data_IF_795528178291
#
_entry.id   IF_795528178291
#
_cell.length_a   1.000
_cell.length_b   1.000
_cell.length_c   1.000
_cell.angle_alpha   90.00
_cell.angle_beta   90.00
_cell.angle_gamma   90.00
#
_symmetry.space_group_name_H-M   'P 1'
#
loop_
_entity.id
_entity.type
_entity.pdbx_description
1 polymer ?
#
# COMPACT_ATOMS: atom_id res chain seq x y z
N UNK A 1 9.07 -26.01 2.01
CA UNK A 1 8.11 -24.99 1.37
C UNK A 1 8.02 -25.02 0.16
N UNK A 2 6.80 -24.52 -0.72
CA UNK A 2 5.85 -24.35 -1.82
C UNK A 2 7.07 -24.10 -2.62
N UNK A 3 7.92 -24.31 -3.66
CA UNK A 3 8.22 -23.73 -4.67
C UNK A 3 8.20 -22.17 -5.36
N UNK A 4 6.45 -22.28 -5.30
CA UNK A 4 6.15 -20.60 -5.70
C UNK A 4 6.07 -19.65 -4.45
N UNK A 5 6.55 -20.28 -3.20
CA UNK A 5 6.64 -19.54 -1.78
C UNK A 5 8.51 -19.47 -2.06
N UNK A 6 9.24 -20.05 -2.42
CA UNK A 6 10.63 -19.76 -2.68
C UNK A 6 10.81 -19.11 -3.89
N UNK A 7 10.03 -19.04 -4.65
CA UNK A 7 10.28 -17.71 -5.59
C UNK A 7 9.93 -16.49 -5.79
N UNK A 8 8.67 -16.27 -4.69
CA UNK A 8 8.19 -15.29 -4.36
C UNK A 8 9.83 -14.58 -3.50
N UNK A 9 9.92 -15.48 -2.47
CA UNK A 9 11.28 -15.00 -1.90
C UNK A 9 12.14 -14.33 -2.35
N UNK A 10 12.68 -15.21 -3.31
CA UNK A 10 13.84 -14.69 -4.37
C UNK A 10 13.82 -13.88 -4.98
N UNK A 11 12.41 -13.17 -5.57
CA UNK A 11 12.67 -11.81 -6.14
C UNK A 11 11.86 -10.96 -5.54
N UNK A 12 11.59 -11.07 -4.39
CA UNK A 12 11.38 -10.32 -3.26
C UNK A 12 12.89 -9.51 -3.05
N UNK A 13 13.68 -10.56 -2.63
CA UNK A 13 14.80 -10.11 -2.12
C UNK A 13 15.83 -9.59 -3.08
N UNK A 14 15.59 -9.69 -4.40
CA UNK A 14 16.00 -8.70 -5.73
C UNK A 14 15.86 -7.52 -5.86
N UNK A 15 14.46 -7.12 -5.10
CA UNK A 15 14.29 -5.78 -5.13
C UNK A 15 14.96 -4.87 -4.32
N UNK A 16 15.23 -3.57 -4.64
CA UNK A 16 16.39 -2.75 -4.30
C UNK A 16 15.41 -2.61 -3.10
N UNK A 17 14.49 -2.12 -2.25
CA UNK A 17 13.36 -1.69 -1.53
C UNK A 17 12.69 -2.84 -0.90
N UNK A 18 12.24 -2.99 0.35
CA UNK A 18 11.06 -3.98 0.45
C UNK A 18 10.05 -3.95 1.14
N UNK A 19 9.42 -4.65 -0.30
CA UNK A 19 8.00 -4.17 -0.19
C UNK A 19 6.59 -4.89 0.61
N UNK A 20 6.15 -4.26 1.00
CA UNK A 20 4.98 -4.61 2.28
C UNK A 20 3.92 -4.72 1.44
N UNK A 21 3.16 -5.81 1.57
CA UNK A 21 1.43 -5.29 1.13
C UNK A 21 0.94 -5.40 2.72
N UNK A 22 0.27 -4.78 2.38
CA UNK A 22 -0.80 -3.70 3.35
C UNK A 22 -2.24 -4.66 3.00
N UNK A 23 -3.12 -5.10 4.03
CA UNK A 23 -4.06 -6.01 3.88
C UNK A 23 -4.16 -7.06 4.41
N UNK A 24 -5.76 -7.84 4.36
CA UNK A 24 -5.97 -8.98 5.32
C UNK A 24 -5.91 -10.59 4.87
N UNK A 25 -5.71 -10.44 2.95
CA UNK A 25 -5.79 -11.62 2.25
C UNK A 25 -4.63 -12.70 3.39
N UNK A 26 -5.23 -13.44 4.33
CA UNK A 26 -4.50 -14.63 4.82
C UNK A 26 -4.16 -16.05 4.10
N UNK A 27 -4.62 -15.61 2.69
CA UNK A 27 -5.19 -16.97 1.77
C UNK A 27 -3.28 -17.06 1.09
N UNK A 28 -2.72 -15.94 0.83
CA UNK A 28 -1.43 -15.80 -0.02
C UNK A 28 -0.27 -15.09 1.10
N UNK A 29 0.86 -16.18 0.66
CA UNK A 29 1.83 -15.90 1.22
C UNK A 29 2.58 -14.49 0.29
N UNK A 30 3.25 -13.91 1.30
CA UNK A 30 4.42 -12.53 0.91
C UNK A 30 4.72 -12.44 1.88
N UNK A 31 6.89 -12.45 1.33
CA UNK A 31 7.37 -12.05 2.89
C UNK A 31 7.40 -11.09 3.57
N UNK A 32 7.00 -9.93 3.01
CA UNK A 32 6.81 -8.68 3.87
C UNK A 32 5.39 -8.44 4.03
N UNK A 33 4.82 -8.10 5.29
CA UNK A 33 3.54 -8.26 5.35
C UNK A 33 2.89 -6.84 6.58
N UNK A 34 2.21 -6.19 6.09
CA UNK A 34 1.38 -5.06 6.91
C UNK A 34 0.52 -5.08 7.18
N UNK A 35 -0.38 -4.75 8.57
CA UNK A 35 -1.57 -4.75 8.98
C UNK A 35 -2.11 -3.72 10.06
N UNK A 36 -3.27 -3.18 9.76
CA UNK A 36 -3.51 -2.21 10.82
C UNK A 36 -4.01 -3.40 12.00
N UNK A 37 -3.89 -3.12 13.33
CA UNK A 37 -4.10 -3.77 14.37
C UNK A 37 -5.17 -4.75 14.84
N UNK A 38 -6.48 -3.85 14.30
CA UNK A 38 -7.76 -4.00 14.18
C UNK A 38 -7.54 -5.33 13.16
N UNK A 39 -7.47 -5.07 12.00
CA UNK A 39 -7.41 -6.88 10.94
C UNK A 39 -6.14 -7.20 11.61
N UNK A 40 -5.60 -7.15 12.16
CA UNK A 40 -3.95 -8.30 12.71
C UNK A 40 -4.69 -9.75 12.72
N UNK A 41 -4.34 -10.64 12.03
CA UNK A 41 -4.76 -11.89 12.24
C UNK A 41 -3.39 -13.08 12.46
N UNK A 42 -3.31 -14.46 13.18
CA UNK A 42 -1.88 -14.80 13.12
C UNK A 42 -1.79 -15.89 11.88
N UNK A 43 -3.35 -15.39 11.30
CA UNK A 43 -2.78 -16.44 10.07
C UNK A 43 -2.05 -15.42 8.75
N UNK A 44 -2.11 -14.71 8.84
CA UNK A 44 -1.19 -13.32 7.82
C UNK A 44 -0.12 -12.89 8.08
N UNK A 45 0.45 -13.28 9.98
CA UNK A 45 1.52 -13.19 10.45
C UNK A 45 2.53 -15.16 10.21
N UNK A 46 2.05 -15.70 10.19
CA UNK A 46 2.37 -16.71 9.79
C UNK A 46 2.54 -17.38 8.11
N UNK A 47 1.82 -15.92 7.41
CA UNK A 47 1.92 -16.05 6.15
C UNK A 47 3.41 -14.90 5.51
N UNK A 48 4.52 -14.80 6.53
CA UNK A 48 5.15 -14.01 5.94
C UNK A 48 6.30 -14.34 6.40
N UNK A 49 7.51 -13.44 6.74
CA UNK A 49 9.08 -13.46 7.01
C UNK A 49 8.99 -12.39 7.88
N UNK A 50 8.67 -11.17 7.73
CA UNK A 50 8.32 -10.14 8.24
C UNK A 50 7.59 -9.50 8.44
N UNK A 51 7.26 -9.00 9.51
CA UNK A 51 5.47 -8.41 9.94
C UNK A 51 5.48 -7.35 10.34
N UNK A 52 4.92 -6.42 9.99
CA UNK A 52 4.59 -4.88 10.92
C UNK A 52 3.20 -4.96 11.16
N UNK A 53 2.82 -4.39 12.31
CA UNK A 53 1.55 -3.81 12.95
C UNK A 53 1.45 -2.58 12.86
N UNK A 54 0.55 -2.03 12.28
CA UNK A 54 0.38 -0.53 12.82
C UNK A 54 -0.94 -0.32 13.07
N UNK A 55 -0.92 0.79 14.15
CA UNK A 55 -1.89 1.27 14.95
C UNK A 55 -3.49 0.91 14.30
N UNK A 56 -3.15 1.70 12.71
CA UNK A 56 -4.70 1.98 12.04
C UNK A 56 -5.33 2.58 12.63
N UNK A 57 -5.54 3.70 13.39
CA UNK A 57 -6.56 4.56 13.64
C UNK A 57 -6.79 5.65 12.49
N UNK A 58 -8.20 5.68 12.15
CA UNK A 58 -8.38 6.80 11.25
C UNK A 58 -9.59 7.26 12.22
N UNK A 59 -9.34 8.84 11.90
CA UNK A 59 -10.26 9.41 13.16
C UNK A 59 -11.24 9.57 12.20
N UNK A 60 -12.75 9.69 13.07
CA UNK A 60 -14.24 9.66 12.83
C UNK A 60 -14.09 10.42 11.23
N UNK A 61 -13.50 11.45 11.03
CA UNK A 61 -13.52 12.35 9.87
C UNK A 61 -13.23 11.46 8.34
N UNK A 62 -12.43 10.34 8.67
CA UNK A 62 -11.97 9.19 7.92
C UNK A 62 -12.85 8.44 7.32
N UNK A 63 -14.04 8.31 8.12
CA UNK A 63 -14.99 6.88 7.91
C UNK A 63 -15.45 7.39 6.73
N UNK A 64 -15.85 8.62 6.53
CA UNK A 64 -16.62 9.10 5.45
C UNK A 64 -16.28 8.88 3.63
N UNK A 65 -14.62 9.41 4.05
CA UNK A 65 -14.41 9.50 2.19
C UNK A 65 -14.09 8.05 1.51
N UNK A 66 -14.39 7.02 2.28
CA UNK A 66 -13.97 5.25 1.91
C UNK A 66 -15.19 5.02 1.38
N UNK A 67 -16.49 5.43 1.34
CA UNK A 67 -18.20 5.59 0.66
C UNK A 67 -17.96 6.30 -0.31
N UNK A 68 -17.11 7.43 -0.92
CA UNK A 68 -17.69 8.47 -2.21
C UNK A 68 -17.69 7.38 -3.97
N UNK A 69 -16.72 6.04 -3.42
CA UNK A 69 -16.72 5.52 -5.10
C UNK A 69 -17.37 4.21 -5.39
N UNK A 70 -18.54 4.12 -4.47
CA UNK A 70 -19.64 3.07 -4.96
C UNK A 70 -20.87 3.59 -5.51
N UNK A 71 -21.06 4.89 -5.56
CA UNK A 71 -22.02 5.23 -6.29
C UNK A 71 -22.07 6.45 -7.33
N UNK A 72 -21.32 5.73 -8.40
CA UNK A 72 -21.22 6.65 -9.65
C UNK A 72 -21.79 5.77 -10.66
N UNK A 73 -22.75 4.66 -11.06
CA UNK A 73 -23.63 3.77 -11.84
C UNK A 73 -24.45 3.85 -11.67
N UNK A 74 -25.18 5.12 -11.97
CA UNK A 74 -26.53 5.55 -12.17
C UNK A 74 -27.28 6.36 -11.73
N UNK A 75 -27.45 7.53 -12.73
CA UNK A 75 -28.70 7.91 -12.80
C UNK A 75 -28.16 9.60 -14.12
N UNK A 76 -28.39 8.79 -15.17
CA UNK A 76 -28.52 9.83 -16.29
C UNK A 76 -30.12 10.85 -15.98
N UNK A 77 -30.19 12.69 -16.45
CA UNK A 77 -31.24 13.41 -16.12
C UNK A 77 -31.53 13.44 -14.76
N UNK A 78 -31.47 14.80 -13.96
CA UNK A 78 -32.71 15.85 -13.68
C UNK A 78 -31.51 16.63 -13.98
N UNK A 79 -32.24 18.00 -13.87
CA UNK A 79 -31.60 19.76 -14.58
C UNK A 79 -31.14 20.64 -12.90
N UNK A 80 -30.41 21.48 -13.55
CA UNK A 80 -29.91 22.47 -12.33
C UNK A 80 -31.19 23.05 -11.48
N UNK A 81 -31.14 23.23 -10.54
CA UNK A 81 -30.96 24.81 -9.79
C UNK A 81 -30.82 24.48 -8.25
N UNK A 82 -30.38 25.40 -7.85
CA UNK A 82 -30.48 26.54 -6.37
C UNK A 82 -28.84 26.40 -5.68
N UNK A 83 -28.93 27.78 -5.26
CA UNK A 83 -28.18 28.38 -4.10
C UNK A 83 -28.51 28.32 -3.16
N UNK A 84 -28.25 27.92 -1.89
CA UNK A 84 -28.45 27.84 -0.73
C UNK A 84 -27.50 28.26 0.24
N UNK A 85 -27.13 28.95 1.21
CA UNK A 85 -26.18 29.30 1.84
C UNK A 85 -25.39 28.69 3.29
N UNK A 86 -23.88 28.92 3.22
CA UNK A 86 -23.14 28.14 3.98
C UNK A 86 -23.87 28.42 5.49
N UNK A 87 -24.36 27.05 6.36
CA UNK A 87 -24.81 26.75 7.44
C UNK A 87 -23.13 26.88 8.68
N UNK A 88 -22.81 27.88 9.83
CA UNK A 88 -21.82 27.96 10.47
C UNK A 88 -21.31 26.58 11.20
N UNK A 89 -20.01 26.25 11.35
CA UNK A 89 -19.51 24.96 11.67
C UNK A 89 -19.27 25.27 13.29
N UNK A 90 -19.94 24.92 14.33
CA UNK A 90 -19.53 25.38 15.73
C UNK A 90 -18.15 24.74 15.56
N UNK A 91 -17.20 25.40 15.82
CA UNK A 91 -15.96 25.06 16.89
C UNK A 91 -16.18 23.86 18.00
N UNK A 92 -15.38 22.67 17.71
CA UNK A 92 -15.53 21.76 18.95
C UNK A 92 -14.50 22.15 19.55
N UNK A 93 -14.46 22.19 21.02
CA UNK A 93 -13.58 22.85 21.93
C UNK A 93 -12.45 22.25 22.07
N UNK A 94 -11.32 22.56 22.33
CA UNK A 94 -9.79 22.08 22.04
C UNK A 94 -9.53 20.95 23.83
N UNK A 95 -10.40 21.07 24.06
CA UNK A 95 -10.50 19.83 25.38
C UNK A 95 -10.94 18.51 24.85
N UNK A 96 -11.81 18.36 24.42
CA UNK A 96 -12.02 17.05 23.92
C UNK A 96 -11.52 16.25 23.15
N UNK A 97 -10.97 16.97 22.26
CA UNK A 97 -9.92 16.28 20.91
C UNK A 97 -8.44 16.00 22.05
N UNK A 98 -8.00 16.39 23.46
CA UNK A 98 -7.00 16.05 23.81
C UNK A 98 -7.15 15.05 24.86
N UNK A 99 -8.19 14.35 24.71
CA UNK A 99 -8.81 13.50 25.66
C UNK A 99 -8.36 12.13 25.01
N UNK A 100 -8.89 12.17 23.58
CA UNK A 100 -8.60 11.29 22.34
C UNK A 100 -7.21 11.12 21.97
N UNK A 101 -6.40 12.09 22.13
CA UNK A 101 -5.18 11.73 21.89
C UNK A 101 -3.96 10.30 22.51
N UNK A 102 -4.51 10.20 23.29
CA UNK A 102 -4.22 8.82 23.76
C UNK A 102 -4.53 7.69 24.28
N UNK A 103 -5.24 7.17 23.31
CA UNK A 103 -6.50 6.49 23.55
C UNK A 103 -5.72 4.89 24.19
N UNK A 104 -5.66 4.94 25.19
CA UNK A 104 -5.39 3.71 26.44
C UNK A 104 -5.78 2.19 25.33
N UNK A 105 -7.20 2.49 25.07
CA UNK A 105 -7.50 1.18 24.61
C UNK A 105 -6.66 0.21 23.78
N UNK A 106 -6.46 1.93 22.53
CA UNK A 106 -5.69 1.63 21.35
C UNK A 106 -4.10 1.10 21.61
N UNK A 107 -3.67 1.73 22.40
CA UNK A 107 -2.02 1.27 22.76
C UNK A 107 -2.39 0.22 23.68
N UNK A 108 -3.10 -0.23 24.27
CA UNK A 108 -3.41 -1.55 24.98
C UNK A 108 -3.64 -2.85 24.07
N UNK A 109 -4.36 -2.49 22.98
CA UNK A 109 -4.78 -3.45 22.17
C UNK A 109 -3.01 -3.83 20.99
N UNK A 110 -2.49 -2.37 20.81
CA UNK A 110 -0.95 -2.59 20.16
C UNK A 110 0.03 -3.79 20.94
N UNK A 111 -0.24 -3.25 22.36
CA UNK A 111 1.17 -4.18 23.43
C UNK A 111 0.37 -5.51 23.05
N UNK A 112 -0.56 -5.73 23.58
CA UNK A 112 -1.51 -6.68 23.47
C UNK A 112 -1.23 -7.76 22.10
N UNK A 113 -1.78 -7.13 20.53
CA UNK A 113 -0.94 -7.54 19.63
C UNK A 113 0.41 -7.99 19.41
N UNK A 114 1.71 -7.12 20.27
CA UNK A 114 2.57 -7.03 19.76
C UNK A 114 2.82 -8.67 20.12
N UNK A 115 2.96 -8.40 21.50
CA UNK A 115 2.73 -10.41 22.29
C UNK A 115 2.32 -11.11 21.73
N UNK A 116 0.88 -11.26 21.32
CA UNK A 116 0.55 -12.38 20.80
C UNK A 116 1.03 -12.74 18.99
N UNK A 117 1.46 -11.58 18.50
CA UNK A 117 2.05 -12.08 16.98
C UNK A 117 2.81 -11.48 16.84
N UNK A 118 4.47 -11.24 17.96
CA UNK A 118 5.92 -10.98 17.89
C UNK A 118 5.96 -10.61 16.28
N UNK A 119 5.34 -9.34 16.27
CA UNK A 119 6.06 -8.66 14.62
C UNK A 119 7.25 -8.04 15.06
N UNK A 120 8.25 -8.22 13.58
CA UNK A 120 9.18 -7.41 13.51
C UNK A 120 9.50 -5.92 13.91
N UNK A 121 8.46 -5.66 13.18
CA UNK A 121 8.23 -3.75 13.72
C UNK A 121 6.50 -3.76 13.82
N UNK A 122 6.55 -2.83 15.01
CA UNK A 122 5.42 -1.81 15.35
C UNK A 122 5.37 -0.05 15.00
N UNK A 123 4.12 0.22 14.47
CA UNK A 123 3.98 1.22 14.03
C UNK A 123 2.79 2.16 15.54
N UNK A 124 3.56 3.08 16.50
CA UNK A 124 2.04 3.35 17.35
C UNK A 124 1.50 4.27 16.55
N UNK A 125 0.01 5.00 17.51
CA UNK A 125 -0.25 5.66 16.56
C UNK A 125 -0.25 7.29 16.11
N UNK A 126 -0.35 7.96 15.57
CA UNK A 126 0.01 9.30 15.07
C UNK A 126 -1.65 10.03 14.91
N UNK A 127 -1.16 11.78 14.12
CA UNK A 127 -1.78 12.23 14.18
C UNK A 127 -1.82 12.78 13.06
N UNK A 128 -2.70 12.71 12.39
CA UNK A 128 -2.68 13.38 10.60
C UNK A 128 -3.63 14.64 10.32
N UNK A 129 -2.80 15.67 9.32
CA UNK A 129 -3.21 16.50 8.78
C UNK A 129 -3.54 16.34 7.78
N UNK A 130 -5.11 16.55 7.08
CA UNK A 130 -5.57 16.08 5.57
C UNK A 130 -5.01 17.59 5.16
N UNK A 131 -3.85 17.56 4.62
CA UNK A 131 -3.53 18.24 3.66
C UNK A 131 -3.02 17.94 2.51
N UNK A 132 -3.24 18.55 1.17
CA UNK A 132 -2.85 18.30 -0.19
C UNK A 132 -1.70 19.13 -0.48
N UNK A 133 -1.08 20.17 0.34
CA UNK A 133 -0.17 21.11 0.94
C UNK A 133 1.20 21.05 1.29
N UNK A 134 2.27 21.09 1.03
CA UNK A 134 3.62 20.64 1.99
C UNK A 134 3.60 22.20 2.46
N UNK A 135 3.03 23.48 2.49
CA UNK A 135 3.02 24.56 3.09
C UNK A 135 3.59 24.63 4.60
N UNK A 136 4.90 24.57 4.65
CA UNK A 136 5.17 24.57 6.02
C UNK A 136 4.63 25.76 7.06
N UNK A 137 3.80 26.58 6.17
CA UNK A 137 3.36 27.57 7.49
C UNK A 137 1.93 27.13 7.80
N UNK A 138 1.31 26.48 6.85
CA UNK A 138 0.34 25.73 7.63
C UNK A 138 0.31 24.83 8.75
N UNK A 139 -0.59 25.75 9.89
CA UNK A 139 -0.62 25.50 10.89
C UNK A 139 -1.15 23.84 11.69
N UNK A 140 -1.52 23.37 10.45
CA UNK A 140 -1.89 22.11 10.66
C UNK A 140 -1.13 20.67 10.71
N UNK A 141 0.01 21.24 9.83
CA UNK A 141 1.50 20.18 10.01
C UNK A 141 1.99 20.40 11.15
N UNK A 142 1.97 21.77 11.90
CA UNK A 142 2.75 21.79 13.00
C UNK A 142 2.24 21.03 14.26
N UNK A 143 0.65 21.07 14.19
CA UNK A 143 -0.25 20.53 15.30
C UNK A 143 -0.18 19.02 14.98
N UNK A 144 0.06 18.48 13.92
CA UNK A 144 0.45 16.89 14.08
C UNK A 144 2.03 16.36 14.00
N UNK A 145 2.63 17.55 14.06
CA UNK A 145 4.08 16.93 14.73
C UNK A 145 4.24 16.99 16.36
N UNK A 146 3.58 17.79 16.60
CA UNK A 146 3.39 18.30 18.04
C UNK A 146 3.12 17.01 18.71
N UNK A 147 1.37 17.06 18.48
CA UNK A 147 0.85 15.66 18.77
C UNK A 147 1.28 14.03 18.87
N UNK A 148 1.60 13.97 17.21
CA UNK A 148 2.39 12.68 17.05
C UNK A 148 3.33 12.19 17.70
N UNK A 149 4.80 12.97 18.49
CA UNK A 149 5.67 13.43 18.99
C UNK A 149 4.77 12.93 20.53
N UNK A 150 4.34 13.51 21.20
CA UNK A 150 3.41 13.57 22.18
C UNK A 150 2.74 12.34 22.19
N UNK A 151 2.01 11.72 21.46
CA UNK A 151 1.45 10.22 21.03
C UNK A 151 2.40 8.97 20.84
N UNK A 152 3.41 9.47 20.01
CA UNK A 152 4.29 8.21 20.72
C UNK A 152 5.50 8.24 21.84
N UNK A 153 5.72 9.07 22.36
CA UNK A 153 6.27 9.66 23.75
C UNK A 153 5.20 8.68 25.01
N UNK A 154 4.33 8.84 25.07
CA UNK A 154 3.21 8.34 25.76
C UNK A 154 3.21 6.81 25.38
N UNK A 155 3.31 6.24 24.18
CA UNK A 155 3.49 4.81 23.77
C UNK A 155 4.27 4.29 24.61
N UNK A 156 5.98 4.57 24.43
CA UNK A 156 7.13 4.65 24.80
C UNK A 156 7.15 4.66 26.25
N UNK A 157 6.79 5.31 27.04
CA UNK A 157 6.06 5.12 28.57
C UNK A 157 5.59 3.81 29.49
N UNK A 158 4.94 3.48 28.16
CA UNK A 158 4.08 2.01 28.85
C UNK A 158 4.88 0.79 28.15
N UNK A 159 5.90 0.88 27.51
CA UNK A 159 6.91 -0.38 27.26
C UNK A 159 8.03 -0.35 27.84
N UNK A 160 8.54 -1.70 28.44
CA UNK A 160 9.61 -1.81 28.48
C UNK A 160 10.30 -2.52 27.37
N UNK A 161 11.19 -1.74 26.76
CA UNK A 161 11.52 -1.61 25.50
C UNK A 161 12.97 -3.50 25.24
N UNK A 162 13.44 -3.58 26.52
CA UNK A 162 14.34 -4.98 26.61
C UNK A 162 13.22 -5.84 26.34
N UNK A 163 11.86 -5.95 26.52
CA UNK A 163 10.83 -7.22 26.62
C UNK A 163 10.31 -6.59 25.31
N UNK A 164 10.11 -5.77 25.25
CA UNK A 164 8.87 -5.56 24.04
C UNK A 164 9.26 -6.43 22.52
N UNK A 165 8.44 -7.08 22.57
CA UNK A 165 8.89 -8.27 21.24
C UNK A 165 8.87 -7.74 19.81
N UNK A 166 9.38 -6.05 19.74
CA UNK A 166 9.10 -5.47 18.35
C UNK A 166 9.98 -4.58 18.05
N UNK A 167 10.39 -3.95 17.11
CA UNK A 167 11.28 -2.37 17.43
C UNK A 167 9.95 -1.58 16.65
N UNK A 168 10.07 -0.59 17.24
CA UNK A 168 8.86 0.67 17.43
C UNK A 168 9.53 1.46 16.30
N UNK A 169 8.97 1.58 15.09
CA UNK A 169 8.99 2.63 13.89
C UNK A 169 8.19 3.99 14.42
N UNK A 170 8.80 4.85 14.72
CA UNK A 170 8.36 6.43 14.17
C UNK A 170 7.82 6.94 13.81
N UNK A 171 6.30 7.13 13.44
CA UNK A 171 5.73 7.95 12.41
C UNK A 171 6.18 9.13 12.26
N UNK A 172 6.18 10.16 11.31
CA UNK A 172 6.96 11.03 10.72
C UNK A 172 5.54 11.57 9.78
N UNK A 173 4.73 13.26 10.26
CA UNK A 173 4.14 13.89 9.61
C UNK A 173 4.95 14.74 8.46
N UNK A 174 4.49 15.45 7.55
CA UNK A 174 4.74 16.11 6.61
C UNK A 174 4.94 17.26 7.60
N UNK A 175 6.01 18.76 6.95
CA UNK A 175 7.38 18.11 6.52
C UNK A 175 8.05 17.06 7.23
N UNK A 176 8.75 16.23 7.00
CA UNK A 176 8.63 15.01 7.77
C UNK A 176 10.30 15.46 8.23
N UNK A 177 11.10 16.24 7.41
CA UNK A 177 12.55 16.91 7.64
C UNK A 177 12.58 18.06 9.17
N UNK A 178 11.53 18.57 8.77
CA UNK A 178 11.55 19.70 10.59
C UNK A 178 10.30 18.53 11.61
N UNK A 179 9.64 17.53 11.24
CA UNK A 179 9.41 16.78 12.30
C UNK A 179 10.54 16.04 12.84
N UNK A 180 11.19 15.09 12.20
CA UNK A 180 12.43 14.66 12.10
C UNK A 180 13.09 15.70 13.24
N UNK A 181 13.85 17.16 12.64
CA UNK A 181 14.44 17.90 14.14
C UNK A 181 13.77 18.55 14.45
N UNK A 182 12.51 18.44 15.43
CA UNK A 182 11.65 18.41 16.11
C UNK A 182 11.98 17.69 17.09
N UNK A 183 11.64 16.49 16.85
CA UNK A 183 11.83 15.12 17.69
C UNK A 183 13.34 15.21 18.35
N UNK A 184 14.62 15.67 17.67
CA UNK A 184 15.86 15.62 17.83
C UNK A 184 16.14 16.99 18.79
N UNK A 185 15.41 17.95 18.68
CA UNK A 185 15.49 18.91 19.82
C UNK A 185 14.68 18.48 20.93
N UNK A 186 13.47 18.49 20.98
CA UNK A 186 12.70 17.82 22.18
C UNK A 186 12.07 16.42 22.35
N UNK A 187 12.34 15.53 21.59
CA UNK A 187 12.22 14.07 22.29
C UNK A 187 13.48 12.98 21.36
N UNK A 188 15.30 13.18 22.34
CA UNK A 188 16.14 12.40 21.91
C UNK A 188 16.05 11.38 22.04
N UNK A 189 15.08 10.52 22.78
CA UNK A 189 15.17 9.55 22.44
C UNK A 189 13.94 8.63 21.54
N UNK A 190 12.74 9.36 21.27
CA UNK A 190 12.47 8.48 19.72
C UNK A 190 13.52 9.37 18.61
N UNK A 191 14.00 9.97 18.81
CA UNK A 191 15.25 10.36 17.34
C UNK A 191 15.75 9.78 17.35
N UNK A 192 16.45 9.10 18.32
CA UNK A 192 17.81 7.80 18.29
C UNK A 192 17.48 6.65 18.13
N UNK A 193 16.03 6.36 17.77
CA UNK A 193 16.41 4.52 17.57
C UNK A 193 16.34 4.75 16.00
N UNK A 194 16.50 5.30 15.15
CA UNK A 194 16.76 5.33 13.80
C UNK A 194 15.81 4.79 13.14
N UNK A 195 14.46 4.19 13.51
CA UNK A 195 13.26 3.76 12.61
C UNK A 195 12.73 4.65 12.39
N UNK A 196 11.94 4.91 11.09
CA UNK A 196 11.17 6.11 10.78
C UNK A 196 9.76 5.51 9.51
N UNK A 197 8.73 5.98 9.92
CA UNK A 197 7.70 5.72 8.82
C UNK A 197 7.26 6.89 8.57
N UNK A 198 7.30 7.40 7.11
CA UNK A 198 7.34 8.95 6.55
C UNK A 198 5.38 8.77 6.02
N UNK A 199 4.79 9.14 6.67
CA UNK A 199 3.14 9.14 6.58
C UNK A 199 2.99 10.26 5.74
N UNK A 200 1.35 10.67 5.84
CA UNK A 200 0.61 11.62 5.16
C UNK A 200 0.75 12.69 3.59
N UNK A 201 1.79 11.45 3.04
CA UNK A 201 1.90 11.54 1.48
C UNK A 201 1.20 11.07 0.48
N UNK A 202 0.34 9.90 0.61
CA UNK A 202 -0.54 9.52 -0.02
C UNK A 202 -1.54 10.35 -1.28
N UNK A 203 -2.20 11.83 -1.22
CA UNK A 203 -3.01 12.59 -2.09
C UNK A 203 -1.74 13.13 -2.48
N UNK A 204 -0.22 13.15 -2.29
CA UNK A 204 0.76 14.35 -3.24
C UNK A 204 1.29 13.65 -4.58
N UNK A 205 1.37 14.34 -5.06
CA UNK A 205 2.06 13.79 -6.48
C UNK A 205 3.44 13.18 -6.34
N UNK A 206 3.91 12.27 -7.29
CA UNK A 206 5.09 11.19 -6.87
C UNK A 206 6.25 12.22 -6.85
N UNK A 207 6.28 13.20 -7.59
CA UNK A 207 7.79 13.79 -7.61
C UNK A 207 7.72 14.77 -6.12
N UNK A 208 6.41 15.40 -5.62
CA UNK A 208 6.41 16.14 -4.43
C UNK A 208 6.61 14.88 -3.48
N UNK A 209 6.16 13.82 -3.44
CA UNK A 209 6.35 12.54 -2.46
C UNK A 209 7.83 12.10 -2.50
N UNK A 210 8.35 12.20 -3.20
CA UNK A 210 10.12 11.98 -3.20
C UNK A 210 10.72 13.24 -3.11
N UNK A 211 10.22 14.02 -3.65
CA UNK A 211 11.43 15.53 -2.70
C UNK A 211 11.15 15.26 -1.60
N UNK A 212 9.83 14.67 -0.37
CA UNK A 212 9.48 15.00 0.82
C UNK A 212 10.54 13.57 1.17
N UNK A 213 10.69 12.46 1.07
CA UNK A 213 11.68 11.99 1.28
C UNK A 213 13.41 12.17 1.46
N UNK A 214 13.55 12.70 0.17
CA UNK A 214 14.84 13.51 0.05
C UNK A 214 15.29 14.87 0.96
N UNK A 215 13.91 15.26 1.34
CA UNK A 215 14.24 16.74 2.25
C UNK A 215 14.76 15.78 3.77
N UNK A 216 13.93 14.62 4.32
CA UNK A 216 14.05 13.94 5.14
C UNK A 216 15.89 13.32 5.39
N UNK A 217 15.81 12.56 4.04
CA UNK A 217 17.33 11.94 4.07
C UNK A 217 18.19 12.88 4.13
N UNK A 218 18.32 14.07 3.66
CA UNK A 218 19.23 14.76 4.06
C UNK A 218 19.61 15.47 5.56
N UNK A 219 18.42 15.85 6.22
CA UNK A 219 18.87 15.54 7.69
C UNK A 219 18.90 14.28 8.69
N UNK A 220 18.25 13.39 8.66
CA UNK A 220 18.51 12.36 8.89
C UNK A 220 19.73 11.33 8.63
N UNK A 221 20.20 11.87 7.35
CA UNK A 221 21.28 10.54 6.78
C UNK A 221 20.78 9.22 6.34
N UNK A 222 21.98 8.51 6.04
CA UNK A 222 20.86 7.40 5.19
C UNK A 222 21.48 5.81 6.57
N UNK A 223 21.91 6.17 7.35
CA UNK A 223 21.89 5.18 8.29
C UNK A 223 20.57 4.85 8.89
N UNK A 224 19.83 5.59 9.16
CA UNK A 224 17.82 5.39 9.68
C UNK A 224 17.44 4.36 8.57
N UNK A 225 16.74 3.71 9.57
CA UNK A 225 16.07 2.76 8.31
C UNK A 225 14.61 3.25 8.49
N UNK A 226 14.23 3.65 6.79
CA UNK A 226 12.56 4.46 6.63
C UNK A 226 12.13 3.28 6.02
N UNK A 227 10.90 3.41 6.31
CA UNK A 227 9.79 3.06 5.60
C UNK A 227 8.31 4.30 5.26
N UNK A 228 8.51 4.06 3.65
CA UNK A 228 7.61 4.98 2.81
C UNK A 228 6.20 4.48 3.09
N UNK A 229 5.20 5.11 3.33
CA UNK A 229 4.11 4.74 4.45
C UNK A 229 2.66 5.40 3.22
N UNK A 230 2.46 4.28 2.56
CA UNK A 230 1.23 4.34 1.60
C UNK A 230 1.44 5.37 0.72
N UNK A 231 2.32 5.59 -0.29
CA UNK A 231 3.17 6.14 -1.50
C UNK A 231 2.10 5.38 -2.62
N UNK A 232 2.38 4.88 -2.64
CA UNK A 232 1.20 4.06 -3.93
C UNK A 232 2.27 3.74 -4.38
N UNK A 233 1.60 2.89 -5.76
CA UNK A 233 2.86 2.30 -6.77
C UNK A 233 2.66 2.57 -8.38
N UNK A 234 3.02 4.08 -7.90
CA UNK A 234 3.44 5.03 -9.36
C UNK A 234 4.53 4.10 -10.66
N UNK A 235 4.61 4.89 -11.44
CA UNK A 235 5.85 4.13 -12.37
C UNK A 235 7.15 5.33 -11.52
N UNK A 236 6.42 6.43 -11.58
CA UNK A 236 7.38 6.99 -10.87
C UNK A 236 8.57 7.03 -9.38
N UNK A 237 7.56 6.77 -8.63
CA UNK A 237 8.04 6.30 -7.21
C UNK A 237 9.00 5.18 -7.82
N UNK A 238 8.45 4.24 -8.36
CA UNK A 238 9.29 2.62 -8.41
C UNK A 238 10.42 3.12 -9.33
N UNK A 239 10.80 4.07 -10.23
CA UNK A 239 11.24 3.75 -10.90
C UNK A 239 12.33 4.55 -9.59
N UNK A 240 12.30 5.77 -9.19
CA UNK A 240 13.07 6.39 -7.92
C UNK A 240 13.87 5.49 -7.19
N UNK A 241 12.99 4.28 -6.41
CA UNK A 241 13.57 3.26 -5.63
C UNK A 241 14.31 2.97 -6.28
N UNK A 242 14.46 2.48 -7.60
CA UNK A 242 15.20 1.57 -8.38
C UNK A 242 16.48 2.09 -8.33
N UNK A 243 16.41 3.65 -8.72
CA UNK A 243 17.91 4.11 -9.24
C UNK A 243 18.36 4.75 -8.28
N UNK A 244 17.32 5.42 -7.09
CA UNK A 244 18.04 5.64 -5.49
C UNK A 244 17.63 4.74 -5.06
N UNK A 245 18.06 3.52 -4.31
CA UNK A 245 17.44 2.70 -3.41
C UNK A 245 18.08 3.15 -1.65
N UNK A 246 18.56 3.87 -1.63
CA UNK A 246 19.12 4.33 0.05
C UNK A 246 17.75 5.58 0.37
N UNK A 247 16.78 5.75 -0.81
CA UNK A 247 15.71 6.32 -0.32
C UNK A 247 14.99 5.80 1.01
N UNK A 248 14.58 4.85 0.64
CA UNK A 248 13.94 3.97 1.22
C UNK A 248 14.14 2.65 1.71
N UNK A 249 14.11 1.92 3.09
CA UNK A 249 14.53 0.89 2.99
C UNK A 249 13.54 -0.33 2.70
N UNK A 250 12.13 0.13 2.87
CA UNK A 250 10.83 -0.35 2.67
C UNK A 250 9.48 0.70 2.45
N UNK A 251 8.55 0.15 1.42
CA UNK A 251 7.57 0.81 1.17
C UNK A 251 6.06 -0.17 1.28
N UNK A 252 5.25 0.15 1.61
CA UNK A 252 3.79 -0.24 1.14
C UNK A 252 2.92 0.18 0.14
N UNK A 253 2.67 -0.90 -0.17
CA UNK A 253 1.37 -0.51 -1.34
C UNK A 253 -0.07 -1.10 -1.03
N UNK A 254 -0.77 -0.35 -0.93
CA UNK A 254 -2.23 -0.72 -0.67
C UNK A 254 -2.83 -1.07 -1.91
N UNK A 255 -2.35 -0.05 -3.39
CA UNK A 255 -2.92 0.25 -4.11
C UNK A 255 -3.13 -0.86 -4.89
N UNK A 256 -2.22 -2.43 -4.76
CA UNK A 256 -2.17 -3.86 -5.64
C UNK A 256 -3.32 -4.52 -4.75
N UNK A 257 -3.69 -4.05 -3.26
CA UNK A 257 -5.06 -4.56 -2.81
C UNK A 257 -6.12 -4.57 -3.24
N UNK A 258 -6.24 -2.71 -3.41
CA UNK A 258 -7.15 -1.97 -3.99
C UNK A 258 -7.58 -2.66 -5.37
N UNK A 259 -6.17 -2.84 -6.04
CA UNK A 259 -6.44 -3.32 -7.56
C UNK A 259 -7.27 -4.77 -7.80
N UNK A 260 -6.70 -5.84 -7.01
CA UNK A 260 -7.55 -7.41 -6.60
C UNK A 260 -9.08 -7.30 -6.03
N UNK A 261 -9.29 -6.22 -5.25
CA UNK A 261 -10.61 -6.20 -5.00
C UNK A 261 -11.05 -5.44 -6.02
N UNK A 262 -10.99 -4.93 -6.82
CA UNK A 262 -12.00 -4.07 -7.69
C UNK A 262 -11.93 -4.84 -8.80
N UNK A 263 -11.26 -6.15 -8.99
CA UNK A 263 -11.09 -6.66 -10.36
C UNK A 263 -10.25 -5.71 -11.41
N UNK A 264 -9.57 -5.23 -11.16
CA UNK A 264 -8.40 -4.34 -11.51
C UNK A 264 -6.82 -5.02 -11.57
N UNK A 265 -5.84 -4.87 -12.45
CA UNK A 265 -4.61 -5.05 -12.51
C UNK A 265 -4.15 -3.95 -13.33
N UNK A 266 -2.51 -3.80 -12.75
CA UNK A 266 -1.78 -2.52 -13.02
C UNK A 266 -1.37 -2.77 -14.54
N UNK A 267 -2.22 -1.88 -15.48
CA UNK A 267 -1.68 -1.96 -16.88
C UNK A 267 0.07 -1.74 -17.15
N UNK A 268 1.10 -1.45 -18.54
CA UNK A 268 2.22 -1.56 -18.34
C UNK A 268 2.61 0.32 -17.77
N UNK A 269 1.89 1.11 -18.28
CA UNK A 269 1.92 2.58 -17.66
C UNK A 269 1.90 2.66 -16.00
N UNK A 270 1.35 1.42 -14.89
CA UNK A 270 0.78 0.68 -14.05
C UNK A 270 -1.15 1.66 -13.87
N UNK A 271 -1.22 2.27 -14.77
CA UNK A 271 -3.10 2.90 -15.20
C UNK A 271 -3.67 1.20 -14.57
N UNK A 272 -4.47 1.29 -13.73
CA UNK A 272 -5.64 0.23 -13.95
C UNK A 272 -6.39 -0.54 -15.04
N UNK A 273 -5.75 -1.40 -15.33
CA UNK A 273 -7.26 -2.01 -16.36
C UNK A 273 -8.20 -3.31 -15.83
N UNK A 274 -9.41 -3.20 -15.88
CA UNK A 274 -9.97 -3.89 -15.12
C UNK A 274 -9.52 -5.32 -16.24
N UNK A 275 -9.93 -6.46 -15.73
CA UNK A 275 -9.48 -8.07 -16.08
C UNK A 275 -10.74 -8.94 -15.65
N UNK A 276 -11.77 -8.79 -14.91
CA UNK A 276 -12.98 -9.44 -14.67
C UNK A 276 -12.32 -9.84 -12.97
N UNK A 277 -13.32 -10.36 -12.38
CA UNK A 277 -13.61 -11.20 -11.14
C UNK A 277 -13.76 -12.72 -11.66
N UNK A 278 -13.32 -13.66 -10.86
CA UNK A 278 -13.69 -14.97 -10.36
C UNK A 278 -14.77 -14.68 -9.44
N UNK A 279 -16.31 -14.69 -9.58
CA UNK A 279 -17.00 -14.75 -8.56
C UNK A 279 -17.53 -16.28 -7.66
N UNK A 280 -16.94 -16.53 -6.45
CA UNK A 280 -17.52 -17.82 -6.21
C UNK A 280 -16.42 -18.41 -4.48
N UNK A 281 -16.54 -19.69 -4.39
CA UNK A 281 -15.79 -20.09 -3.38
C UNK A 281 -14.41 -19.77 -3.25
N UNK A 282 -13.64 -19.63 -4.15
CA UNK A 282 -12.15 -19.42 -4.59
C UNK A 282 -12.03 -17.90 -4.81
N UNK A 283 -12.37 -17.28 -4.54
CA UNK A 283 -12.46 -15.78 -5.09
C UNK A 283 -11.46 -14.72 -4.46
N UNK A 284 -10.52 -15.40 -3.28
CA UNK A 284 -10.13 -14.98 -2.16
C UNK A 284 -8.54 -15.93 -2.76
N UNK A 285 -8.75 -17.02 -3.53
CA UNK A 285 -7.84 -17.83 -4.30
C UNK A 285 -7.21 -17.03 -5.12
N UNK A 286 -8.07 -16.08 -6.27
CA UNK A 286 -8.04 -15.80 -7.64
C UNK A 286 -7.36 -14.38 -7.27
N UNK A 287 -8.08 -13.41 -5.99
CA UNK A 287 -7.54 -12.69 -5.33
C UNK A 287 -5.70 -12.40 -4.61
N UNK A 288 -5.38 -13.64 -4.49
CA UNK A 288 -4.15 -13.92 -4.17
C UNK A 288 -3.10 -13.94 -5.09
N UNK A 289 -3.52 -14.75 -6.10
CA UNK A 289 -2.83 -14.92 -7.13
C UNK A 289 -2.36 -13.64 -8.24
N UNK A 290 -3.60 -12.66 -8.46
CA UNK A 290 -3.54 -11.68 -8.80
C UNK A 290 -2.60 -10.68 -7.96
N UNK A 291 -2.48 -10.20 -6.53
CA UNK A 291 -2.16 -9.70 -5.22
C UNK A 291 -0.18 -10.12 -6.11
N UNK A 292 -0.16 -11.46 -5.52
CA UNK A 292 0.79 -11.99 -6.14
C UNK A 292 1.90 -11.64 -7.38
N UNK A 293 1.37 -11.56 -8.28
CA UNK A 293 1.13 -11.16 -9.70
C UNK A 293 1.71 -10.20 -9.62
N UNK A 294 1.20 -9.06 -9.31
CA UNK A 294 1.43 -7.46 -9.35
C UNK A 294 2.27 -7.31 -7.99
N UNK A 295 2.44 -7.75 -7.30
CA UNK A 295 3.64 -7.04 -6.17
C UNK A 295 5.02 -7.83 -6.73
N UNK A 296 5.04 -9.50 -7.74
CA UNK A 296 6.28 -10.06 -8.09
C UNK A 296 6.83 -8.54 -9.43
N UNK A 297 5.39 -8.41 -10.56
CA UNK A 297 6.24 -7.30 -11.04
C UNK A 297 7.03 -6.00 -10.84
N UNK A 298 5.98 -5.60 -9.69
CA UNK A 298 6.60 -4.41 -8.73
C UNK A 298 8.08 -4.67 -8.41
N UNK A 299 8.68 -5.90 -7.69
CA UNK A 299 9.37 -6.61 -7.40
C UNK A 299 10.96 -6.51 -8.40
N UNK A 300 10.07 -6.79 -9.84
CA UNK A 300 10.70 -7.05 -10.86
C UNK A 300 11.32 -5.71 -11.39
N UNK A 301 10.44 -4.89 -11.38
CA UNK A 301 10.71 -3.25 -11.65
C UNK A 301 11.60 -2.72 -10.58
N UNK A 302 11.55 -2.85 -9.32
CA UNK A 302 12.34 -2.38 -8.36
C UNK A 302 14.09 -2.97 -8.28
N UNK A 303 14.28 -4.13 -9.21
CA UNK A 303 15.31 -4.22 -9.43
C UNK A 303 16.34 -4.36 -10.29
N UNK A 304 17.51 -3.96 -10.57
CA UNK A 304 18.46 -3.52 -11.37
C UNK A 304 19.21 -4.49 -12.13
N UNK A 305 18.57 -6.51 -11.34
CA UNK A 305 19.15 -7.26 -11.89
C UNK A 305 18.15 -8.44 -12.39
N UNK A 306 17.06 -7.89 -12.25
CA UNK A 306 15.76 -8.75 -12.97
C UNK A 306 15.58 -8.38 -14.21
N UNK A 307 16.32 -8.65 -15.18
CA UNK A 307 16.27 -7.67 -16.61
C UNK A 307 15.55 -8.99 -17.40
N UNK A 308 15.83 -10.12 -17.35
CA UNK A 308 14.92 -11.24 -18.71
C UNK A 308 13.75 -11.50 -17.92
N UNK A 309 13.26 -12.39 -18.50
CA UNK A 309 12.01 -13.80 -18.37
C UNK A 309 12.47 -15.07 -17.71
N UNK A 310 14.11 -15.32 -18.17
CA UNK A 310 14.39 -16.43 -17.41
C UNK A 310 14.89 -16.14 -15.79
N UNK A 311 15.22 -14.83 -15.27
CA UNK A 311 14.70 -14.33 -14.25
C UNK A 311 13.86 -14.89 -13.24
N UNK A 312 12.71 -14.95 -13.55
CA UNK A 312 11.72 -15.29 -13.00
C UNK A 312 11.09 -17.13 -13.65
N UNK A 313 11.34 -17.80 -12.84
CA UNK A 313 10.69 -19.24 -13.36
C UNK A 313 9.34 -19.68 -13.43
N UNK A 314 8.77 -19.24 -13.95
CA UNK A 314 7.17 -19.08 -14.33
C UNK A 314 6.85 -20.43 -14.38
N UNK A 315 5.97 -21.18 -13.24
CA UNK A 315 5.66 -22.76 -13.72
C UNK A 315 4.87 -22.47 -14.86
N UNK A 316 4.79 -22.56 -15.59
CA UNK A 316 4.20 -22.35 -17.20
C UNK A 316 3.03 -23.94 -17.04
N UNK A 317 4.22 -24.82 -16.47
CA UNK A 317 3.05 -26.43 -16.21
C UNK A 317 2.37 -26.59 -15.67
N UNK A 318 2.19 -25.32 -14.28
CA UNK A 318 1.08 -25.68 -13.65
C UNK A 318 -0.37 -24.65 -13.95
N UNK A 319 -0.01 -23.62 -15.15
CA UNK A 319 -1.00 -23.05 -15.38
C UNK A 319 -1.70 -24.66 -16.43
N UNK A 320 -3.66 -24.20 -16.04
CA UNK A 320 -4.13 -24.99 -16.54
C UNK A 320 -4.00 -24.67 -18.16
N UNK A 321 -3.65 -24.01 -18.62
CA UNK A 321 -3.60 -24.00 -20.33
C UNK A 321 -2.67 -25.33 -20.66
N UNK A 322 -3.08 -26.59 -21.16
CA UNK A 322 -3.05 -27.16 -22.23
C UNK A 322 -2.32 -25.82 -23.43
N UNK A 323 -1.23 -25.74 -23.82
CA UNK A 323 -0.64 -25.11 -24.73
C UNK A 323 -1.31 -25.60 -26.45
N UNK A 324 -1.80 -24.84 -27.42
CA UNK A 324 -2.48 -25.39 -28.27
C UNK A 324 -2.17 -26.44 -28.59
N UNK A 325 -2.48 -27.80 -28.19
CA UNK A 325 -2.39 -29.09 -29.01
C UNK A 325 -1.80 -28.68 -30.26
N UNK A 326 -0.06 -29.59 -30.70
CA UNK A 326 -0.62 -29.70 -31.98
C UNK A 326 -1.42 -30.53 -32.43
N UNK A 327 -2.27 -29.71 -33.26
CA UNK A 327 -3.17 -30.33 -33.79
C UNK A 327 -2.50 -31.06 -34.90
N UNK A 328 -2.26 -32.60 -34.89
CA UNK A 328 -1.56 -33.42 -35.59
C UNK A 328 -3.14 -33.94 -35.93
N UNK A 329 -4.34 -33.39 -36.00
CA UNK A 329 -5.31 -33.87 -37.26
C UNK A 329 -4.84 -33.67 -38.31
N UNK A 330 -4.54 -35.37 -39.22
CA UNK A 330 -4.70 -35.04 -40.90
C UNK A 330 -5.46 -34.09 -41.08
N UNK A 331 -4.73 -32.96 -42.35
CA UNK A 331 -5.81 -32.22 -42.46
C UNK A 331 -6.72 -32.97 -43.50
N UNK A 332 -7.88 -33.50 -43.25
CA UNK A 332 -8.67 -34.12 -44.66
C UNK A 332 -8.69 -32.96 -45.54
N UNK A 333 -8.23 -33.86 -46.67
CA UNK A 333 -8.34 -33.09 -47.69
C UNK A 333 -9.93 -32.59 -47.85
N UNK A 334 -10.04 -31.37 -47.95
CA UNK A 334 -11.20 -30.74 -48.30
C UNK A 334 -11.36 -30.55 -49.63
N UNK A 335 -11.62 -31.01 -50.83
CA UNK A 335 -11.90 -30.49 -51.86
C UNK A 335 -13.12 -29.55 -52.02
N UNK A 336 -12.47 -28.41 -52.91
CA UNK A 336 -13.75 -27.03 -52.73
C UNK A 336 -15.17 -27.55 -53.65
N UNK A 337 -16.06 -27.54 -52.92
CA UNK A 337 -17.68 -27.99 -53.30
C UNK A 337 -18.03 -26.46 -53.89
N UNK A 338 -18.52 -26.50 -54.73
CA UNK A 338 -18.94 -25.16 -55.72
C UNK A 338 -20.30 -25.07 -54.78
N UNK A 339 -20.81 -23.90 -54.21
CA UNK A 339 -21.41 -22.85 -54.15
C UNK A 339 -21.39 -21.55 -54.36
N UNK A 340 -20.88 -20.48 -55.38
CA UNK A 340 -21.00 -19.40 -55.39
C UNK A 340 -22.52 -18.85 -56.01
N UNK A 341 -23.63 -18.76 -55.38
CA UNK A 341 -24.87 -17.84 -55.52
C UNK A 341 -24.99 -17.08 -54.27
N UNK A 342 -25.19 -16.09 -54.18
CA UNK A 342 -26.13 -15.15 -53.02
C UNK A 342 -25.22 -13.56 -53.03
N UNK A 343 -24.55 -12.45 -54.00
CA UNK A 343 -24.27 -11.50 -53.24
C UNK A 343 -24.99 -10.70 -54.37
N UNK A 344 -26.32 -10.47 -53.76
CA UNK A 344 -26.92 -9.22 -54.09
C UNK A 344 -26.26 -8.00 -54.16
N UNK A 345 -26.62 -7.24 -55.53
CA UNK A 345 -25.90 -5.83 -55.42
C UNK A 345 -26.79 -4.71 -54.99
N UNK A 346 -25.47 -4.00 -54.46
CA UNK A 346 -25.91 -2.51 -54.19
C UNK A 346 -26.48 -1.55 -55.51
N UNK A 347 -27.57 -0.82 -55.74
CA UNK A 347 -27.73 -0.40 -56.68
C UNK A 347 -27.70 1.45 -55.75
N UNK A 348 -27.52 2.20 -56.20
CA UNK A 348 -26.83 3.61 -56.04
C UNK A 348 -27.74 4.34 -57.33
N UNK A 349 -28.78 5.42 -57.10
CA UNK A 349 -29.33 6.00 -57.97
C UNK A 349 -29.36 7.76 -57.38
#
# INVERSE_FOLDING_TARGET
MNEEVKQRNRIAKRASVDIYLSGGNGRMYWPHRLQPVHDSTPSVRRKSCKYIIDSGFKSESDADSDKSDSESEGLANRQLDDFGPEADREDVSTEEAKETLHDEEVNQALIDRAHERQPDYIIPNDSIHLSNSLDPADPGHREAIENTAEIVDHFLDLIDEHRFPATVIIPLQPPHDLHYAYLHEHYPEQANRGHFALGGMKDFPPDDQLDCVRAFRRIAGYDAYVHGFGMGASREVILALRDEPELLDSVDFSTVQQHANNAKFAGPSRKPVHVGRSMGAESATTTGSMLAAELTDICRMLSPSLTSEDDIEPSWDKLPFKGPEEDNSPTEDRTPNDDQSGLTTFNTT
#
